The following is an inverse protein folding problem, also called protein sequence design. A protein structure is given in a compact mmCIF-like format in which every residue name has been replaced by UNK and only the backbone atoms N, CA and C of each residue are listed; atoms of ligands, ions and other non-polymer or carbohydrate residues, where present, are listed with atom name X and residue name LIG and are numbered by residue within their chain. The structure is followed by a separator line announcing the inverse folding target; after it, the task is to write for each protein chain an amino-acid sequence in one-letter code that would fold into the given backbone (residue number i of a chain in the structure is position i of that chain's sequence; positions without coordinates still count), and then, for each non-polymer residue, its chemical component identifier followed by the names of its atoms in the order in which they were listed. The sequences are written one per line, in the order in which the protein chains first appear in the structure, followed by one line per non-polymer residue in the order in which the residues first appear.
data_IF_043249836752
#
_entry.id   IF_043249836752
#
_cell.length_a   1.000
_cell.length_b   1.000
_cell.length_c   1.000
_cell.angle_alpha   90.00
_cell.angle_beta   90.00
_cell.angle_gamma   90.00
#
_symmetry.space_group_name_H-M   'P 1'
#
loop_
_entity.id
_entity.type
_entity.pdbx_description
1 polymer ?
#
# COMPACT_ATOMS: atom_id res chain seq x y z
N UNK A 1 21.20 40.29 4.04
CA UNK A 1 20.01 39.35 3.79
C UNK A 1 20.87 38.43 3.13
N UNK A 2 21.76 37.59 4.01
CA UNK A 2 22.27 35.97 3.48
C UNK A 2 21.76 35.46 3.15
N UNK A 3 21.53 34.38 1.92
CA UNK A 3 20.47 33.32 1.67
C UNK A 3 21.08 32.14 2.69
N UNK A 4 20.32 31.20 2.72
CA UNK A 4 20.51 30.29 3.36
C UNK A 4 20.55 29.44 2.76
N UNK A 5 21.57 28.81 2.48
CA UNK A 5 21.89 27.38 1.22
C UNK A 5 21.02 26.31 1.96
N UNK A 6 20.32 25.68 0.96
CA UNK A 6 19.74 24.33 1.32
C UNK A 6 20.91 23.11 1.86
N UNK A 7 20.78 22.92 2.94
CA UNK A 7 21.38 21.74 3.47
C UNK A 7 20.87 20.37 2.45
N UNK A 8 22.06 20.16 1.97
CA UNK A 8 21.70 18.70 1.07
C UNK A 8 22.73 17.53 2.17
N UNK A 9 21.72 17.54 2.33
CA UNK A 9 22.24 15.87 3.28
C UNK A 9 20.68 14.90 3.87
N UNK A 10 19.82 15.30 2.84
CA UNK A 10 18.44 14.06 3.28
C UNK A 10 18.85 12.66 3.12
N UNK A 11 19.26 11.84 3.67
CA UNK A 11 19.25 10.50 3.17
C UNK A 11 18.11 10.10 3.30
N UNK A 12 18.43 9.30 1.79
CA UNK A 12 16.83 8.92 0.79
C UNK A 12 16.05 8.24 1.59
N UNK A 13 15.01 8.50 2.49
CA UNK A 13 13.80 8.04 2.99
C UNK A 13 13.04 6.96 1.90
N UNK A 14 13.65 5.86 1.55
CA UNK A 14 13.59 5.29 0.06
C UNK A 14 12.63 4.17 0.75
N UNK A 15 11.66 3.75 -0.18
CA UNK A 15 11.29 2.36 0.56
C UNK A 15 11.60 1.29 -0.49
N UNK A 16 12.16 0.16 0.99
CA UNK A 16 12.54 -0.87 -0.04
C UNK A 16 12.03 -2.41 0.37
N UNK A 17 11.70 -2.68 -0.77
CA UNK A 17 11.17 -4.02 -1.08
C UNK A 17 12.00 -5.03 -1.56
N UNK A 18 11.90 -6.12 -0.68
CA UNK A 18 12.75 -7.15 -1.53
C UNK A 18 13.86 -7.25 -2.00
N UNK A 19 14.57 -5.80 -1.77
CA UNK A 19 16.18 -4.90 -1.74
C UNK A 19 15.96 -4.27 -3.22
N UNK A 20 14.78 -4.06 -3.63
CA UNK A 20 14.15 -3.57 -4.71
C UNK A 20 13.93 -1.89 -3.90
N UNK A 21 14.25 -0.70 -4.24
CA UNK A 21 13.99 0.69 -3.70
C UNK A 21 12.85 1.38 -4.75
N UNK A 22 12.07 2.28 -3.74
CA UNK A 22 11.08 2.96 -4.57
C UNK A 22 10.64 4.23 -3.86
N UNK A 23 10.70 5.28 -4.49
CA UNK A 23 10.43 6.76 -3.81
C UNK A 23 9.07 6.79 -3.64
N UNK A 24 8.03 5.87 -4.56
CA UNK A 24 6.60 6.46 -4.07
C UNK A 24 5.82 5.56 -2.79
N UNK A 25 5.35 6.21 -1.95
CA UNK A 25 4.84 4.93 -0.65
C UNK A 25 3.18 5.20 -1.10
N UNK A 26 2.92 4.96 -2.31
CA UNK A 26 1.71 4.74 -2.48
C UNK A 26 1.54 3.71 -3.69
N UNK A 27 1.08 2.56 -3.70
CA UNK A 27 0.61 1.58 -4.35
C UNK A 27 -0.73 1.37 -4.99
N UNK A 28 -0.81 1.32 -6.16
CA UNK A 28 -2.41 1.50 -6.76
C UNK A 28 -2.52 0.07 -7.23
N UNK A 29 -3.72 -0.24 -7.62
CA UNK A 29 -4.30 -1.39 -8.95
C UNK A 29 -4.93 -0.89 -9.82
N UNK A 30 -5.42 -1.61 -10.32
CA UNK A 30 -5.98 -1.51 -11.86
C UNK A 30 -7.12 -1.93 -12.20
N UNK A 31 -8.15 -2.17 -10.82
CA UNK A 31 -9.20 -2.82 -11.47
C UNK A 31 -10.55 -1.79 -11.11
N UNK A 32 -11.58 -1.83 -11.55
CA UNK A 32 -12.48 -0.94 -10.86
C UNK A 32 -13.02 0.23 -11.94
N UNK A 33 -12.00 0.66 -12.62
CA UNK A 33 -12.20 1.94 -13.20
C UNK A 33 -12.83 1.97 -14.26
N UNK A 34 -13.64 3.19 -14.63
CA UNK A 34 -14.52 3.32 -15.75
C UNK A 34 -13.71 2.95 -16.80
N UNK A 35 -12.98 3.49 -17.49
CA UNK A 35 -12.16 3.22 -18.61
C UNK A 35 -10.47 2.86 -18.45
N UNK A 36 -10.21 2.71 -19.39
CA UNK A 36 -8.03 2.64 -19.31
C UNK A 36 -8.12 3.54 -19.08
N UNK A 37 -8.26 4.79 -20.10
CA UNK A 37 -8.36 6.21 -20.08
C UNK A 37 -7.81 6.63 -18.98
N UNK A 38 -9.12 6.59 -17.86
CA UNK A 38 -9.27 6.74 -16.51
C UNK A 38 -8.30 6.05 -15.42
N UNK A 39 -8.04 5.19 -15.95
CA UNK A 39 -6.76 3.98 -15.45
C UNK A 39 -5.68 4.90 -15.62
N UNK A 40 -4.83 5.07 -16.34
CA UNK A 40 -3.87 5.60 -17.28
C UNK A 40 -3.62 7.46 -16.81
N UNK A 41 -4.82 7.82 -16.47
CA UNK A 41 -4.82 8.77 -16.19
C UNK A 41 -4.34 8.99 -14.44
N UNK A 42 -4.97 8.14 -13.89
CA UNK A 42 -4.82 7.61 -12.50
C UNK A 42 -3.48 7.65 -12.14
N UNK A 43 -3.01 6.20 -12.54
CA UNK A 43 -1.72 5.71 -12.47
C UNK A 43 -0.51 7.18 -12.61
N UNK A 44 -0.87 7.78 -13.41
CA UNK A 44 0.32 8.98 -13.73
C UNK A 44 0.38 10.36 -12.83
N UNK A 45 -1.42 10.35 -12.41
CA UNK A 45 -1.92 11.35 -11.24
C UNK A 45 -1.35 10.80 -10.30
N UNK A 46 -1.19 9.90 -9.51
CA UNK A 46 -0.86 8.91 -8.45
C UNK A 46 0.92 9.27 -8.30
N UNK A 47 1.75 8.74 -9.73
CA UNK A 47 3.11 8.79 -9.42
C UNK A 47 3.28 7.97 -8.81
N UNK A 48 2.36 6.55 -8.83
CA UNK A 48 2.44 5.29 -7.78
C UNK A 48 4.23 4.82 -9.02
N UNK A 49 4.87 4.16 -8.41
CA UNK A 49 6.09 3.12 -9.06
C UNK A 49 5.07 1.81 -8.71
N UNK A 50 4.59 1.24 -8.18
CA UNK A 50 4.08 -0.20 -8.07
C UNK A 50 2.10 -0.09 -8.24
N UNK A 51 2.25 -1.11 -9.11
CA UNK A 51 0.74 -1.62 -9.41
C UNK A 51 0.06 -3.04 -9.72
N UNK A 52 -0.42 -3.12 -8.73
CA UNK A 52 -1.06 -4.54 -8.40
C UNK A 52 -2.27 -4.68 -9.89
N UNK A 53 -2.28 -5.85 -10.39
CA UNK A 53 -3.33 -6.70 -11.25
C UNK A 53 -3.35 -8.27 -10.68
N UNK A 54 -4.82 -8.37 -10.99
CA UNK A 54 -5.09 -9.73 -10.75
C UNK A 54 -5.01 -10.58 -11.87
N UNK A 55 -4.30 -11.61 -11.80
CA UNK A 55 -3.68 -12.64 -12.68
C UNK A 55 -4.81 -13.04 -13.62
N UNK A 56 -5.88 -13.87 -12.48
CA UNK A 56 -6.95 -14.24 -12.75
C UNK A 56 -7.76 -13.44 -13.93
N UNK A 57 -7.85 -12.32 -13.87
CA UNK A 57 -8.89 -11.37 -14.49
C UNK A 57 -8.05 -10.79 -15.63
N UNK A 58 -6.76 -11.02 -16.16
CA UNK A 58 -5.66 -11.30 -16.97
C UNK A 58 -6.01 -12.27 -18.16
N UNK A 59 -6.13 -13.34 -17.60
CA UNK A 59 -5.93 -14.59 -18.39
C UNK A 59 -7.56 -15.04 -18.75
N UNK A 60 -8.90 -14.41 -17.94
CA UNK A 60 -9.78 -14.67 -18.37
C UNK A 60 -10.20 -13.66 -19.47
N UNK A 61 -9.90 -12.84 -19.85
CA UNK A 61 -10.45 -11.92 -20.96
C UNK A 61 -11.15 -11.22 -20.29
N UNK A 62 -11.62 -10.74 -19.00
CA UNK A 62 -12.73 -10.62 -18.28
C UNK A 62 -13.16 -8.63 -19.02
N UNK A 63 -14.86 -8.77 -18.95
CA UNK A 63 -14.79 -7.40 -19.77
C UNK A 63 -14.10 -6.20 -18.62
N UNK A 64 -13.50 -5.08 -19.49
CA UNK A 64 -12.78 -4.10 -19.13
C UNK A 64 -10.95 -4.48 -18.68
N UNK A 65 -10.77 -5.57 -19.03
CA UNK A 65 -9.18 -6.33 -19.12
C UNK A 65 -8.59 -6.55 -19.83
N UNK A 66 -9.46 -6.57 -21.47
CA UNK A 66 -8.78 -6.66 -22.65
C UNK A 66 -8.48 -5.11 -23.00
N UNK A 67 -6.77 -5.69 -22.98
CA UNK A 67 -5.93 -4.37 -23.53
C UNK A 67 -5.31 -3.88 -22.23
N UNK A 68 -5.57 -4.34 -20.88
CA UNK A 68 -4.49 -4.17 -19.81
C UNK A 68 -3.46 -3.86 -19.98
N UNK A 69 -2.53 -4.82 -20.28
CA UNK A 69 -1.21 -5.22 -20.49
C UNK A 69 -0.59 -4.23 -21.47
N UNK A 70 -1.01 -3.66 -22.83
CA UNK A 70 -0.30 -3.36 -23.45
C UNK A 70 -0.85 -1.53 -23.14
N UNK A 71 -1.94 -1.24 -21.98
CA UNK A 71 -2.13 0.06 -21.61
C UNK A 71 -1.59 0.96 -20.27
N UNK A 72 -0.44 -0.09 -20.13
CA UNK A 72 0.25 0.20 -18.64
C UNK A 72 1.90 0.00 -19.59
N UNK A 73 2.47 1.43 -19.23
CA UNK A 73 4.68 1.15 -19.90
C UNK A 73 4.88 0.79 -18.34
N UNK A 74 5.25 -0.76 -18.71
CA UNK A 74 5.49 -1.60 -17.63
C UNK A 74 7.55 -1.11 -17.44
N UNK A 75 7.60 -0.87 -18.34
CA UNK A 75 8.99 -0.07 -17.97
C UNK A 75 9.26 0.77 -16.71
N UNK A 76 8.38 1.62 -16.51
CA UNK A 76 8.12 2.52 -15.80
C UNK A 76 7.59 2.26 -14.60
N UNK A 77 6.94 1.52 -14.68
CA UNK A 77 5.77 0.55 -13.19
C UNK A 77 6.42 -0.39 -12.75
N UNK A 78 6.82 -0.95 -11.91
CA UNK A 78 6.53 -2.40 -11.10
C UNK A 78 5.42 -3.00 -11.00
N UNK A 79 4.73 -4.69 -11.87
CA UNK A 79 4.08 -5.36 -11.42
C UNK A 79 3.85 -5.84 -9.89
N UNK A 80 2.95 -5.87 -9.46
CA UNK A 80 2.83 -6.59 -8.89
C UNK A 80 1.16 -7.40 -8.72
N UNK A 81 1.73 -8.61 -9.57
CA UNK A 81 0.92 -9.45 -9.65
C UNK A 81 -0.10 -10.13 -8.13
N UNK A 82 -1.32 -10.17 -8.01
CA UNK A 82 -1.93 -10.54 -7.25
C UNK A 82 -2.56 -11.81 -7.49
N UNK A 83 -3.16 -12.77 -6.30
CA UNK A 83 -3.93 -14.03 -6.11
C UNK A 83 -4.75 -13.86 -5.85
N UNK A 84 -5.51 -12.43 -6.18
CA UNK A 84 -7.62 -12.06 -6.03
C UNK A 84 -8.26 -13.25 -6.33
N UNK A 85 -9.06 -13.46 -5.48
CA UNK A 85 -10.01 -14.69 -5.49
C UNK A 85 -9.83 -16.49 -5.33
N UNK A 86 -8.69 -16.54 -4.98
CA UNK A 86 -8.22 -17.64 -4.60
C UNK A 86 -8.96 -17.87 -2.96
N UNK A 87 -9.14 -19.18 -2.54
CA UNK A 87 -9.84 -19.31 -1.66
C UNK A 87 -8.96 -20.44 -0.98
N UNK A 88 -7.84 -21.12 -1.56
CA UNK A 88 -6.70 -21.70 -0.72
C UNK A 88 -5.54 -21.03 -0.59
N UNK A 89 -4.74 -22.05 -0.16
CA UNK A 89 -3.10 -21.76 -0.65
C UNK A 89 -2.77 -22.35 -1.55
N UNK A 90 -3.55 -23.46 -1.89
CA UNK A 90 -3.17 -24.30 -3.36
C UNK A 90 -3.34 -23.48 -4.60
N UNK A 91 -4.20 -22.65 -4.49
CA UNK A 91 -4.86 -22.24 -5.82
C UNK A 91 -4.34 -20.87 -5.68
N UNK A 92 -3.74 -20.00 -4.45
CA UNK A 92 -2.91 -18.60 -4.31
C UNK A 92 -1.73 -19.43 -5.01
N UNK A 93 -1.16 -20.64 -4.48
CA UNK A 93 0.28 -20.66 -5.09
C UNK A 93 0.70 -20.86 -6.57
N UNK A 94 -0.56 -21.72 -7.27
CA UNK A 94 -0.66 -21.69 -8.61
C UNK A 94 -0.53 -20.74 -9.60
N UNK A 95 -1.63 -19.18 -8.60
CA UNK A 95 -2.04 -18.13 -9.54
C UNK A 95 -0.51 -17.23 -9.20
N UNK A 96 0.22 -17.68 -8.38
CA UNK A 96 1.56 -16.68 -8.17
C UNK A 96 2.53 -16.88 -9.04
N UNK A 97 2.86 -18.51 -9.44
CA UNK A 97 3.39 -19.11 -10.55
C UNK A 97 2.61 -18.37 -11.88
N UNK A 98 1.85 -17.94 -12.39
CA UNK A 98 1.31 -17.66 -13.56
C UNK A 98 1.63 -15.99 -13.06
N UNK A 99 1.23 -15.58 -12.37
CA UNK A 99 1.78 -13.85 -12.01
C UNK A 99 2.97 -13.33 -12.61
N UNK A 100 3.71 -14.54 -11.96
CA UNK A 100 5.51 -14.38 -12.22
C UNK A 100 5.76 -14.64 -13.47
N UNK A 101 4.93 -15.48 -14.58
CA UNK A 101 5.08 -15.49 -16.09
C UNK A 101 4.46 -14.12 -16.38
N UNK A 102 3.61 -13.74 -16.08
CA UNK A 102 2.47 -12.38 -16.83
C UNK A 102 3.53 -11.56 -16.43
N UNK A 103 4.36 -11.30 -15.17
CA UNK A 103 5.28 -10.11 -15.09
C UNK A 103 6.53 -10.43 -16.11
N UNK A 104 6.97 -11.54 -16.49
CA UNK A 104 8.04 -12.40 -17.40
C UNK A 104 7.63 -11.59 -18.93
N UNK A 105 6.32 -11.43 -19.37
CA UNK A 105 5.87 -11.21 -20.42
C UNK A 105 5.75 -9.77 -20.74
N UNK A 106 5.68 -8.89 -20.19
CA UNK A 106 6.25 -7.69 -19.64
C UNK A 106 7.41 -7.03 -19.57
N UNK A 107 8.23 -7.80 -19.73
CA UNK A 107 9.54 -7.51 -20.03
C UNK A 107 10.32 -7.17 -18.41
N UNK A 108 9.78 -7.61 -17.80
CA UNK A 108 9.87 -7.73 -16.10
C UNK A 108 10.83 -9.13 -15.41
N UNK A 109 11.55 -9.73 -15.97
CA UNK A 109 12.24 -11.29 -16.53
C UNK A 109 12.85 -11.33 -14.80
N UNK A 110 13.49 -10.22 -13.67
CA UNK A 110 13.68 -10.64 -12.28
C UNK A 110 12.74 -9.94 -11.71
N UNK A 111 11.10 -9.75 -12.20
CA UNK A 111 9.97 -9.72 -11.01
C UNK A 111 9.28 -11.17 -10.31
N UNK A 112 9.95 -10.82 -8.91
CA UNK A 112 9.54 -11.98 -7.93
C UNK A 112 8.32 -11.77 -7.35
N UNK A 113 7.80 -10.42 -7.52
CA UNK A 113 6.75 -9.91 -6.39
C UNK A 113 5.66 -10.66 -6.51
N UNK A 114 4.61 -10.83 -5.41
CA UNK A 114 3.27 -11.17 -5.33
C UNK A 114 2.47 -10.63 -4.30
N UNK A 115 1.78 -10.06 -4.79
CA UNK A 115 0.88 -9.57 -3.39
C UNK A 115 -0.27 -11.15 -2.93
N UNK A 116 0.15 -11.37 -2.36
CA UNK A 116 -0.29 -13.11 -1.58
C UNK A 116 -1.78 -12.75 -1.26
N UNK A 117 -3.46 -13.33 -1.46
CA UNK A 117 -4.22 -13.09 -1.11
C UNK A 117 -4.91 -14.25 -0.87
N UNK A 118 -5.27 -15.02 -0.09
CA UNK A 118 -6.18 -16.08 0.21
C UNK A 118 -7.42 -15.87 1.17
N UNK A 119 -8.83 -15.39 0.35
CA UNK A 119 -10.28 -15.42 0.71
C UNK A 119 -10.80 -16.08 0.27
N UNK A 120 -11.18 -16.83 1.42
CA UNK A 120 -12.09 -17.93 1.36
C UNK A 120 -13.84 -17.47 1.05
N UNK A 121 -13.67 -16.55 1.80
CA UNK A 121 -15.39 -15.93 1.91
C UNK A 121 -15.47 -14.74 1.14
N UNK A 122 -15.69 -14.74 -0.20
CA UNK A 122 -16.55 -13.89 -1.54
C UNK A 122 -17.40 -12.45 -0.54
N UNK A 123 -17.85 -12.70 0.67
CA UNK A 123 -18.74 -11.49 1.01
C UNK A 123 -18.24 -10.58 1.60
N UNK A 124 -17.27 -11.18 3.03
CA UNK A 124 -16.71 -9.93 3.32
C UNK A 124 -15.18 -9.66 3.18
N UNK A 125 -14.79 -10.51 2.02
CA UNK A 125 -13.05 -10.43 1.52
C UNK A 125 -11.98 -10.38 2.63
N UNK A 126 -12.16 -11.13 3.36
CA UNK A 126 -11.21 -11.06 4.57
C UNK A 126 -10.09 -12.44 4.44
N UNK A 127 -9.15 -12.16 4.90
CA UNK A 127 -8.03 -13.17 4.36
C UNK A 127 -7.97 -14.16 5.58
N UNK A 128 -7.89 -15.21 4.76
CA UNK A 128 -7.90 -16.99 5.57
C UNK A 128 -6.28 -16.52 6.23
N UNK A 129 -5.89 -16.63 8.14
CA UNK A 129 -4.80 -16.18 8.17
C UNK A 129 -4.00 -17.75 8.15
N UNK A 130 -4.43 -18.49 8.26
CA UNK A 130 -3.65 -19.99 8.09
C UNK A 130 -3.63 -20.28 6.89
N UNK A 131 -4.81 -20.46 5.41
CA UNK A 131 -3.99 -20.29 3.85
C UNK A 131 -2.81 -19.57 3.85
N UNK A 132 -3.04 -18.18 4.23
CA UNK A 132 -2.09 -17.41 3.91
C UNK A 132 -0.41 -17.99 4.25
N UNK A 133 -0.57 -17.92 5.90
CA UNK A 133 0.63 -18.47 6.28
C UNK A 133 1.51 -19.38 5.41
N UNK A 134 0.54 -20.68 5.22
CA UNK A 134 1.03 -22.10 4.33
C UNK A 134 1.54 -21.24 2.83
N UNK A 135 0.73 -20.77 2.49
CA UNK A 135 1.05 -20.02 0.73
C UNK A 135 2.53 -19.75 0.99
N UNK A 136 2.56 -18.40 1.64
CA UNK A 136 3.55 -17.56 2.45
C UNK A 136 4.94 -18.23 2.17
N UNK A 137 4.83 -19.07 3.10
CA UNK A 137 5.66 -20.03 3.49
C UNK A 137 6.24 -20.98 2.25
N UNK A 138 5.29 -21.50 1.14
CA UNK A 138 5.86 -22.44 -0.21
C UNK A 138 6.52 -21.10 -0.88
N UNK A 139 6.06 -20.16 -1.10
CA UNK A 139 5.97 -19.05 -2.26
C UNK A 139 7.79 -18.94 -2.19
N UNK A 140 8.30 -18.10 -0.37
CA UNK A 140 9.18 -17.89 -0.14
C UNK A 140 10.20 -19.15 0.17
N UNK A 141 9.73 -20.15 -0.29
CA UNK A 141 10.88 -21.54 -0.75
C UNK A 141 11.11 -21.49 -2.29
N UNK A 142 9.96 -21.15 -2.72
CA UNK A 142 9.93 -20.75 -4.49
C UNK A 142 10.83 -19.61 -5.14
N UNK A 143 11.56 -18.81 -3.86
CA UNK A 143 12.15 -17.44 -4.37
C UNK A 143 11.28 -16.24 -4.83
N UNK A 144 9.98 -15.67 -4.28
CA UNK A 144 9.18 -14.72 -4.27
C UNK A 144 9.42 -14.08 -2.83
N UNK A 145 9.24 -12.75 -3.97
CA UNK A 145 9.33 -11.78 -2.96
C UNK A 145 7.56 -11.69 -2.34
N UNK A 146 7.45 -12.05 -1.29
CA UNK A 146 5.90 -11.99 -0.98
C UNK A 146 5.32 -10.98 -0.06
N UNK A 147 4.27 -10.66 -0.84
CA UNK A 147 3.44 -8.93 0.07
C UNK A 147 2.34 -9.52 0.73
N UNK A 148 2.01 -10.10 1.87
CA UNK A 148 0.74 -10.85 2.16
C UNK A 148 -0.23 -10.01 2.88
N UNK A 149 -1.38 -9.87 2.06
CA UNK A 149 -2.68 -9.23 2.47
C UNK A 149 -3.42 -10.09 3.65
N UNK A 150 -3.62 -9.48 4.88
CA UNK A 150 -3.42 -10.27 6.34
C UNK A 150 -4.99 -9.30 6.67
N UNK A 151 -5.24 -9.66 7.91
CA UNK A 151 -6.60 -9.30 9.01
C UNK A 151 -4.93 -8.55 9.54
N UNK A 152 -5.25 -7.37 10.60
CA UNK A 152 -4.13 -7.03 11.42
C UNK A 152 -4.97 -7.05 12.66
N UNK A 153 -3.45 -8.55 12.77
CA UNK A 153 -2.90 -9.57 13.80
C UNK A 153 -1.60 -9.37 13.65
N UNK A 154 -0.73 -8.30 15.26
CA UNK A 154 0.22 -8.70 15.33
C UNK A 154 0.93 -10.30 15.44
N UNK A 155 0.50 -11.38 15.65
CA UNK A 155 0.73 -12.62 15.90
C UNK A 155 1.04 -13.14 14.06
N UNK A 156 0.37 -12.92 12.95
CA UNK A 156 0.55 -13.36 12.47
C UNK A 156 1.54 -12.84 11.68
N UNK A 157 1.51 -11.29 11.64
CA UNK A 157 2.33 -10.84 10.61
C UNK A 157 3.78 -10.53 11.37
N UNK A 158 4.25 -11.20 12.62
CA UNK A 158 5.23 -11.84 12.41
C UNK A 158 5.72 -12.85 12.47
N UNK A 159 4.40 -14.02 11.90
CA UNK A 159 4.99 -15.29 11.78
C UNK A 159 5.49 -15.20 10.45
N UNK A 160 4.63 -14.26 9.25
CA UNK A 160 5.07 -14.43 8.11
C UNK A 160 6.29 -13.65 7.41
N UNK A 161 6.79 -12.50 8.69
CA UNK A 161 8.20 -12.12 8.33
C UNK A 161 9.05 -13.39 9.10
N UNK A 162 8.84 -14.22 10.14
CA UNK A 162 10.01 -15.07 10.71
C UNK A 162 9.74 -16.08 9.07
N UNK A 163 8.78 -16.21 8.30
CA UNK A 163 8.74 -17.11 6.90
C UNK A 163 9.23 -16.69 5.29
N UNK A 164 9.84 -15.38 6.11
CA UNK A 164 11.00 -14.34 5.06
C UNK A 164 9.68 -13.82 3.76
N UNK A 165 8.83 -13.46 4.76
CA UNK A 165 7.65 -12.80 3.31
C UNK A 165 8.54 -10.78 3.20
N UNK A 166 8.37 -10.40 2.60
CA UNK A 166 9.10 -9.00 2.00
C UNK A 166 8.61 -7.91 2.87
N UNK A 167 7.69 -7.82 3.15
CA UNK A 167 6.50 -7.59 3.82
C UNK A 167 5.26 -7.96 5.02
N UNK A 168 4.53 -6.58 5.55
CA UNK A 168 3.25 -7.44 6.08
C UNK A 168 2.06 -6.39 5.22
N UNK A 169 1.10 -6.53 4.78
CA UNK A 169 0.01 -5.96 4.45
C UNK A 169 -1.56 -5.79 5.78
N UNK A 170 -1.42 -5.10 6.27
CA UNK A 170 -2.98 -5.68 7.57
C UNK A 170 -4.05 -4.73 6.56
N UNK A 171 -4.80 -4.91 6.91
CA UNK A 171 -6.15 -4.45 6.06
C UNK A 171 -6.11 -2.71 7.11
N UNK A 172 -6.51 -2.04 6.77
CA UNK A 172 -7.45 -1.19 7.25
C UNK A 172 -9.17 -1.13 7.65
N UNK A 173 -9.57 -1.61 6.93
CA UNK A 173 -11.41 -2.32 6.52
C UNK A 173 -11.05 -3.31 5.44
N UNK A 174 -12.71 -3.89 5.57
CA UNK A 174 -12.56 -4.75 4.21
C UNK A 174 -12.34 -4.20 2.98
N UNK A 175 -12.28 -5.04 1.84
CA UNK A 175 -11.58 -4.45 1.22
C UNK A 175 -12.59 -3.83 0.01
N UNK A 176 -12.81 -2.34 -0.66
CA UNK A 176 -13.73 -1.45 -0.89
C UNK A 176 -15.15 -1.12 0.29
N UNK A 177 -14.97 -1.20 1.32
CA UNK A 177 -15.46 -0.70 2.32
C UNK A 177 -15.51 0.81 2.64
N UNK A 178 -14.10 1.34 2.29
CA UNK A 178 -14.40 2.65 2.34
C UNK A 178 -14.40 3.56 4.02
N UNK A 179 -14.35 2.24 4.86
CA UNK A 179 -14.43 2.57 6.44
C UNK A 179 -13.30 2.64 6.75
N UNK A 180 -11.74 3.00 6.19
CA UNK A 180 -10.92 3.88 6.61
C UNK A 180 -10.09 2.82 7.51
N UNK A 181 -9.22 3.49 8.84
CA UNK A 181 -8.44 2.62 9.77
C UNK A 181 -8.98 1.79 10.99
N UNK A 182 -9.95 0.83 10.88
CA UNK A 182 -10.42 0.39 12.10
C UNK A 182 -10.32 -0.08 13.53
N UNK A 183 -9.39 -0.75 13.24
CA UNK A 183 -8.18 -1.18 13.85
C UNK A 183 -6.60 -0.85 14.00
N UNK A 184 -6.74 0.47 14.40
CA UNK A 184 -5.59 1.25 14.14
C UNK A 184 -4.46 0.78 15.47
N UNK A 185 -4.92 0.26 16.60
CA UNK A 185 -4.55 -0.18 17.76
C UNK A 185 -3.45 -1.19 17.11
N UNK A 186 -4.30 -2.44 16.24
CA UNK A 186 -3.24 -3.58 16.24
C UNK A 186 -2.03 -3.27 15.24
N UNK A 187 -3.06 -2.26 14.22
CA UNK A 187 -1.81 -1.80 13.14
C UNK A 187 -0.27 -1.35 13.59
N UNK A 188 -0.66 -0.16 14.79
CA UNK A 188 0.19 0.53 15.34
C UNK A 188 1.25 -0.62 15.92
N UNK A 189 0.53 -1.46 16.82
CA UNK A 189 1.38 -2.74 17.13
C UNK A 189 2.54 -3.77 16.06
N UNK A 190 1.43 -3.70 15.26
CA UNK A 190 2.50 -4.56 13.78
C UNK A 190 3.64 -3.29 13.41
N UNK A 191 3.17 -2.09 13.29
CA UNK A 191 4.49 -1.21 12.86
C UNK A 191 5.45 -0.90 13.92
N UNK A 192 4.99 -1.09 15.10
CA UNK A 192 6.29 -1.19 16.29
C UNK A 192 7.24 -1.98 16.20
N UNK A 193 6.78 -3.40 15.92
CA UNK A 193 7.18 -4.88 16.15
C UNK A 193 8.05 -5.43 14.76
N UNK A 194 7.23 -4.72 13.85
CA UNK A 194 8.04 -5.51 12.28
C UNK A 194 9.27 -4.75 12.12
N UNK A 195 10.03 -5.20 11.29
CA UNK A 195 11.39 -5.08 11.06
C UNK A 195 11.73 -5.20 9.23
N UNK A 196 10.33 -6.00 8.26
CA UNK A 196 10.30 -5.61 7.60
C UNK A 196 8.69 -4.39 6.87
N UNK A 197 8.81 -3.77 5.59
CA UNK A 197 7.88 -2.60 5.65
C UNK A 197 6.69 -2.96 5.89
N UNK A 198 5.50 -2.25 6.49
CA UNK A 198 4.92 -2.79 6.55
C UNK A 198 2.89 -1.73 5.84
N UNK A 199 2.80 -2.12 4.79
CA UNK A 199 1.93 -1.46 3.85
C UNK A 199 0.06 -1.79 4.47
N UNK A 200 -0.10 -0.33 4.88
CA UNK A 200 -1.50 -0.60 4.98
C UNK A 200 -2.26 -0.49 3.61
N UNK A 201 -3.14 -1.64 3.75
CA UNK A 201 -3.90 -2.08 2.52
C UNK A 201 -5.74 -1.90 2.69
N UNK A 202 -5.87 -1.89 1.74
CA UNK A 202 -7.39 -1.43 1.83
C UNK A 202 -8.33 -0.76 2.66
N UNK A 203 -9.07 -0.78 2.13
CA UNK A 203 -10.55 0.50 3.07
C UNK A 203 -10.04 1.34 3.60
N UNK A 204 -9.00 2.30 2.95
CA UNK A 204 -8.79 3.34 2.79
C UNK A 204 -9.79 4.35 1.72
N UNK A 205 -10.65 5.33 2.40
CA UNK A 205 -11.77 6.17 1.48
C UNK A 205 -11.52 7.75 0.99
N UNK A 206 -10.85 7.78 1.59
CA UNK A 206 -10.38 9.88 1.53
C UNK A 206 -9.04 9.55 2.13
N UNK A 207 -8.41 10.98 1.65
CA UNK A 207 -7.11 10.91 1.51
C UNK A 207 -6.78 11.49 3.38
N UNK A 208 -7.50 11.89 4.00
CA UNK A 208 -7.06 12.03 5.52
C UNK A 208 -6.62 10.88 6.23
N UNK A 209 -7.40 9.45 6.03
CA UNK A 209 -6.94 7.96 6.38
C UNK A 209 -5.73 7.88 5.82
N UNK A 210 -5.26 8.08 4.30
CA UNK A 210 -4.26 7.78 4.16
C UNK A 210 -3.17 8.30 4.74
N UNK A 211 -2.81 9.80 5.39
CA UNK A 211 -2.43 10.62 6.18
C UNK A 211 -2.17 10.19 7.29
N UNK A 212 -3.12 9.56 8.02
CA UNK A 212 -2.80 8.92 9.06
C UNK A 212 -2.35 7.61 9.46
N UNK A 213 -2.35 6.78 8.56
CA UNK A 213 -1.81 5.64 8.51
C UNK A 213 -0.06 6.06 8.35
N UNK A 214 -0.02 6.79 7.52
CA UNK A 214 1.73 7.17 7.11
C UNK A 214 2.03 7.73 8.40
N UNK A 215 1.26 8.66 9.56
CA UNK A 215 1.38 9.61 10.32
C UNK A 215 1.95 8.27 11.62
N UNK A 216 0.83 7.36 11.50
CA UNK A 216 0.85 6.06 12.55
C UNK A 216 2.46 5.48 12.25
N UNK A 217 3.07 5.38 11.01
CA UNK A 217 4.14 5.13 10.66
C UNK A 217 4.61 3.68 10.30
N UNK A 218 3.40 3.85 9.32
CA UNK A 218 3.39 2.81 7.62
C UNK A 218 4.49 3.54 7.03
N UNK A 219 4.83 1.82 6.26
CA UNK A 219 5.87 2.66 5.29
C UNK A 219 4.92 2.84 3.54
N UNK A 220 4.09 2.20 3.72
CA UNK A 220 3.66 2.43 2.34
C UNK A 220 2.24 1.94 2.60
N UNK A 221 1.11 2.62 1.54
CA UNK A 221 -0.49 2.37 1.41
C UNK A 221 -0.33 1.59 0.40
N UNK A 222 -1.32 0.36 0.15
CA UNK A 222 -2.21 -0.03 -1.26
C UNK A 222 -3.54 0.53 -1.34
N UNK A 223 -3.77 1.58 -1.92
CA UNK A 223 -5.20 2.00 -2.79
C UNK A 223 -5.75 1.56 -4.23
N UNK A 224 -7.12 1.35 -4.23
CA UNK A 224 -7.53 1.12 -5.40
C UNK A 224 -9.10 1.38 -5.76
N UNK A 225 -9.84 0.82 -4.72
CA UNK A 225 -11.45 1.26 -4.76
C UNK A 225 -11.50 2.87 -4.58
N UNK A 226 -10.96 3.56 -3.93
CA UNK A 226 -10.91 4.72 -3.31
C UNK A 226 -10.78 5.73 -4.72
N UNK A 227 -9.55 4.95 -5.50
CA UNK A 227 -9.45 6.00 -6.56
C UNK A 227 -10.44 5.97 -7.82
N UNK A 228 -10.46 4.59 -7.62
CA UNK A 228 -11.25 4.27 -9.30
C UNK A 228 -12.56 4.20 -9.13
N UNK A 229 -13.03 4.20 -7.86
CA UNK A 229 -14.81 4.64 -7.70
C UNK A 229 -15.26 6.14 -7.48
N UNK A 230 -13.49 6.86 -7.19
CA UNK A 230 -14.15 8.25 -7.62
C UNK A 230 -15.38 8.93 -8.50
N UNK A 231 -15.69 10.14 -8.21
CA UNK A 231 -16.05 10.91 -8.98
C UNK A 231 -15.33 11.56 -10.36
N UNK A 232 -14.05 11.70 -10.01
CA UNK A 232 -12.75 12.35 -11.01
C UNK A 232 -11.72 11.39 -10.35
N UNK A 233 -11.28 10.14 -10.40
CA UNK A 233 -10.23 9.10 -10.51
C UNK A 233 -8.85 9.96 -10.39
N UNK A 234 -8.53 10.31 -11.68
CA UNK A 234 -7.41 11.27 -11.24
C UNK A 234 -6.92 12.20 -9.87
N UNK A 235 -7.65 12.66 -10.33
CA UNK A 235 -7.87 14.09 -9.08
C UNK A 235 -7.64 13.20 -7.71
N UNK A 236 -8.27 12.22 -7.42
CA UNK A 236 -8.34 11.57 -6.25
C UNK A 236 -7.04 10.69 -5.97
N UNK A 237 -6.15 10.04 -7.45
CA UNK A 237 -5.45 9.76 -7.02
C UNK A 237 -3.98 10.76 -6.88
N UNK A 238 -4.10 11.49 -7.47
CA UNK A 238 -3.08 13.14 -6.88
C UNK A 238 -3.40 12.92 -5.41
N UNK A 239 -4.46 13.69 -5.05
CA UNK A 239 -4.82 13.39 -3.69
C UNK A 239 -4.27 12.69 -2.29
N UNK A 240 -4.88 11.07 -2.92
CA UNK A 240 -4.13 10.06 -2.19
C UNK A 240 -2.44 10.23 -2.08
N UNK A 241 -2.12 10.42 -3.39
CA UNK A 241 -0.47 10.49 -3.36
C UNK A 241 0.53 11.51 -2.33
N UNK A 242 -0.31 12.15 -2.55
CA UNK A 242 0.04 13.82 -1.63
C UNK A 242 -0.13 13.76 0.20
N UNK A 243 -1.43 13.05 -0.02
CA UNK A 243 -1.93 12.30 1.26
C UNK A 243 -1.04 11.44 2.33
N UNK A 244 -0.13 10.88 1.25
CA UNK A 244 0.98 9.71 1.79
C UNK A 244 2.06 10.48 1.93
N UNK A 245 2.27 11.47 1.17
CA UNK A 245 3.58 12.47 1.31
C UNK A 245 3.62 13.28 2.57
N UNK A 246 2.05 13.80 2.51
CA UNK A 246 2.36 14.59 4.04
C UNK A 246 2.32 14.09 5.25
N UNK A 247 1.72 12.66 5.47
CA UNK A 247 1.70 11.54 6.47
C UNK A 247 2.84 11.34 6.62
N UNK A 248 3.40 10.98 5.93
CA UNK A 248 5.04 10.44 6.06
C UNK A 248 5.93 11.84 6.22
N UNK A 249 6.27 12.68 5.58
CA UNK A 249 6.59 13.76 5.98
C UNK A 249 6.35 14.45 7.66
N UNK A 250 5.02 14.35 8.15
CA UNK A 250 4.46 14.94 9.54
C UNK A 250 5.23 13.63 10.40
N UNK A 251 5.95 12.12 10.10
CA UNK A 251 5.91 11.08 10.98
C UNK A 251 7.60 11.80 11.15
N UNK A 252 7.93 11.81 10.12
CA UNK A 252 9.66 12.37 9.91
C UNK A 252 9.96 13.36 10.99
N UNK A 253 9.39 14.78 10.95
CA UNK A 253 9.12 16.50 11.55
C UNK A 253 8.98 15.46 12.76
N UNK A 254 8.35 14.80 13.15
CA UNK A 254 7.93 14.69 15.12
C UNK A 254 6.90 15.57 14.78
N UNK A 255 5.57 15.02 15.49
CA UNK A 255 4.34 15.53 15.50
C UNK A 255 4.63 15.74 17.19
N UNK A 256 3.72 17.30 17.52
CA UNK A 256 3.50 17.82 18.68
C UNK A 256 2.99 16.74 19.56
N UNK A 257 3.37 16.64 21.14
CA UNK A 257 2.99 15.84 21.37
C UNK A 257 1.46 16.10 22.53
N UNK A 258 0.33 15.20 22.37
CA UNK A 258 -0.62 15.27 22.71
C UNK A 258 -0.64 15.99 24.38
N UNK A 259 -1.00 17.21 24.93
CA UNK A 259 -1.30 17.48 26.12
C UNK A 259 -2.71 17.54 26.36
N UNK A 260 -3.39 17.51 27.90
CA UNK A 260 -4.20 17.58 28.20
C UNK A 260 -4.76 19.20 28.90
N UNK A 261 -3.30 19.91 28.70
CA UNK A 261 -4.19 21.54 29.01
C UNK A 261 -3.01 22.06 27.92
N UNK A 262 -3.66 23.26 27.54
CA UNK A 262 -3.44 24.08 26.55
C UNK A 262 -2.06 24.84 27.05
N UNK A 263 -1.39 24.96 25.84
CA UNK A 263 0.10 25.83 25.37
C UNK A 263 -0.18 27.31 25.08
N UNK A 264 0.10 28.33 26.12
CA UNK A 264 -0.03 29.95 25.28
C UNK A 264 1.16 29.64 24.05
N UNK A 265 0.39 29.67 22.96
CA UNK A 265 1.84 30.60 21.18
C UNK A 265 2.48 31.63 21.97
N UNK A 266 2.06 32.69 22.56
CA UNK A 266 2.53 34.22 22.73
C UNK A 266 3.26 33.98 24.44
N UNK A 267 4.35 34.50 24.83
CA UNK A 267 4.65 34.57 26.10
C UNK A 267 3.37 35.50 26.67
N UNK A 268 3.84 34.93 28.04
CA UNK A 268 2.57 35.54 28.64
C UNK A 268 2.85 37.09 29.01
N UNK A 269 4.15 37.18 29.31
CA UNK A 269 4.98 38.08 29.73
C UNK A 269 4.85 39.65 28.84
N UNK A 270 4.78 40.67 28.96
CA UNK A 270 4.87 41.85 28.29
C UNK A 270 3.59 42.23 28.00
N UNK A 271 2.32 41.70 28.31
CA UNK A 271 0.81 42.01 27.90
C UNK A 271 1.19 43.73 28.40
N UNK A 272 0.68 44.45 27.21
CA UNK A 272 -0.04 45.71 27.64
C UNK A 272 -1.06 45.74 28.46
N UNK A 273 -0.78 46.35 29.95
CA UNK A 273 -1.78 46.47 30.52
C UNK A 273 -2.25 48.34 30.45
N UNK A 274 -3.57 48.14 30.15
CA UNK A 274 -4.32 49.54 29.74
C UNK A 274 -4.34 49.81 31.36
N UNK A 275 -3.90 50.77 32.05
CA UNK A 275 -4.17 51.49 33.01
C UNK A 275 -5.48 52.91 32.67
#
# INVERSE_FOLDING_TARGET
LTAIAPSTSCSRDDLVIGGRRFRSRLMTGTGKYPSLEAMRASLEASACEIVTVAVRRVQSGAPGHGGLMEAIDWSRLWMLPNTAGCATAEEAVRVARLGRELARLAGQEDNTFVKLEVIPDSRHLLPDPIGTLEAAERLVKEGFTVLPYINADPLLARRLEEAGCATVMPLGSPIGSGQGIRNAANISLIIENARIPVVVDAGIGVPSEAAQAMEMGADALLINSAIALAGDPPAMARAMALAAEAGRAALLAGRLPARAEASPSSPLEGRVTNH
#
